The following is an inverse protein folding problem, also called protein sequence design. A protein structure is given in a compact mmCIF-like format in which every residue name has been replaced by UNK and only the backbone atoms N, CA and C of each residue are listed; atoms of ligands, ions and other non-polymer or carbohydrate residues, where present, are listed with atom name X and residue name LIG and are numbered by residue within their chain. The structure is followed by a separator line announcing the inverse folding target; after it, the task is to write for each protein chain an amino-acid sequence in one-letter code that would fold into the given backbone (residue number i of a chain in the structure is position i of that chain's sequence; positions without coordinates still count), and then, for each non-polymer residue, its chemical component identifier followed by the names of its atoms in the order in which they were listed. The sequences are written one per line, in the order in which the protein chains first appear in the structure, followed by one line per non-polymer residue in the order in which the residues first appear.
data_IF_472720738683
#
_entry.id   IF_472720738683
#
_cell.length_a   1.000
_cell.length_b   1.000
_cell.length_c   1.000
_cell.angle_alpha   90.00
_cell.angle_beta   90.00
_cell.angle_gamma   90.00
#
_symmetry.space_group_name_H-M   'P 1'
#
loop_
_entity.id
_entity.type
_entity.pdbx_description
1 polymer ?
#
# COMPACT_ATOMS: atom_id res chain seq x y z
N UNK A 1 14.53 -19.75 12.52
CA UNK A 1 13.47 -19.32 12.73
C UNK A 1 12.37 -20.30 11.87
N UNK A 2 12.74 -21.21 11.21
CA UNK A 2 11.96 -21.22 10.18
C UNK A 2 11.12 -22.81 10.42
N UNK A 3 11.12 -23.17 12.06
CA UNK A 3 10.65 -24.50 12.45
C UNK A 3 9.51 -23.89 13.03
N UNK A 4 8.62 -22.77 13.28
CA UNK A 4 7.32 -22.41 14.00
C UNK A 4 6.28 -22.76 12.71
N UNK A 5 6.58 -22.06 11.84
CA UNK A 5 5.75 -21.57 9.95
C UNK A 5 4.80 -23.43 9.98
N UNK A 6 5.72 -24.19 10.30
CA UNK A 6 4.87 -25.60 9.97
C UNK A 6 3.88 -25.88 10.33
N UNK A 7 3.51 -25.63 11.62
CA UNK A 7 2.29 -25.40 12.35
C UNK A 7 0.68 -24.07 12.33
N UNK A 8 1.02 -23.82 11.12
CA UNK A 8 -0.09 -23.07 11.03
C UNK A 8 -0.99 -23.93 10.17
N UNK A 9 -2.25 -24.22 10.69
CA UNK A 9 -3.44 -24.99 9.65
C UNK A 9 -3.49 -24.20 8.57
N UNK A 10 -4.11 -24.47 7.83
CA UNK A 10 -4.60 -24.01 6.22
C UNK A 10 -5.51 -22.81 6.89
N UNK A 11 -5.02 -21.42 6.19
CA UNK A 11 -5.78 -20.80 6.55
C UNK A 11 -7.11 -20.78 5.68
N UNK A 12 -8.06 -20.10 6.07
CA UNK A 12 -9.71 -19.84 4.93
C UNK A 12 -9.37 -19.03 3.37
N UNK A 13 -9.04 -20.52 2.57
CA UNK A 13 -8.55 -19.02 1.30
C UNK A 13 -9.91 -18.11 1.01
N UNK A 14 -10.84 -17.89 2.02
CA UNK A 14 -11.80 -16.88 1.89
C UNK A 14 -11.33 -15.40 2.60
N UNK A 15 -9.92 -15.96 3.96
CA UNK A 15 -9.45 -14.70 4.56
C UNK A 15 -8.36 -14.50 3.32
N UNK A 16 -7.69 -15.18 2.59
CA UNK A 16 -6.33 -14.50 1.78
C UNK A 16 -6.60 -13.07 1.36
N UNK A 17 -6.04 -12.18 1.43
CA UNK A 17 -5.56 -11.03 0.94
C UNK A 17 -5.91 -11.11 -0.99
N UNK A 18 -5.88 -12.13 -1.29
CA UNK A 18 -6.23 -12.38 -2.41
C UNK A 18 -6.84 -12.16 -3.28
N UNK A 19 -7.83 -12.26 -1.81
CA UNK A 19 -9.61 -11.86 -2.37
C UNK A 19 -9.52 -10.16 -2.86
N UNK A 20 -8.74 -9.52 -2.53
CA UNK A 20 -8.57 -8.17 -2.94
C UNK A 20 -8.83 -8.34 -4.28
N UNK A 21 -8.37 -8.92 -5.55
CA UNK A 21 -8.19 -9.05 -6.92
C UNK A 21 -9.34 -9.44 -7.70
N UNK A 22 -10.48 -9.90 -6.63
CA UNK A 22 -11.91 -10.30 -7.20
C UNK A 22 -12.47 -8.43 -7.85
N UNK A 23 -13.43 -8.07 -8.24
CA UNK A 23 -13.32 -6.76 -8.70
C UNK A 23 -14.75 -6.80 -7.69
N UNK A 24 -15.68 -7.91 -7.54
CA UNK A 24 -16.70 -7.31 -6.31
C UNK A 24 -16.60 -7.13 -4.92
N UNK A 25 -15.19 -7.82 -4.73
CA UNK A 25 -14.41 -7.24 -3.30
C UNK A 25 -13.45 -5.86 -3.49
N UNK A 26 -13.02 -5.95 -4.28
CA UNK A 26 -12.20 -4.16 -4.74
C UNK A 26 -13.25 -3.02 -4.58
N UNK A 27 -14.36 -3.45 -4.88
CA UNK A 27 -15.21 -2.29 -5.21
C UNK A 27 -15.84 -2.04 -3.61
N UNK A 28 -16.02 -2.98 -2.99
CA UNK A 28 -16.24 -3.03 -1.32
C UNK A 28 -15.51 -3.70 -0.56
N UNK A 29 -14.43 -3.23 -0.35
CA UNK A 29 -13.09 -4.19 0.55
C UNK A 29 -13.36 -3.78 2.43
N UNK A 30 -14.58 -2.97 2.21
CA UNK A 30 -14.73 -3.50 4.15
C UNK A 30 -15.35 -4.57 5.07
N UNK A 31 -16.19 -4.90 4.28
CA UNK A 31 -16.59 -6.33 4.91
C UNK A 31 -15.61 -7.16 4.79
N UNK A 32 -14.98 -7.72 3.82
CA UNK A 32 -13.43 -8.33 4.05
C UNK A 32 -12.63 -8.14 5.02
N UNK A 33 -12.19 -6.51 5.12
CA UNK A 33 -10.96 -6.09 6.31
C UNK A 33 -11.99 -6.50 7.67
N UNK A 34 -13.51 -6.25 7.73
CA UNK A 34 -13.83 -6.45 8.91
C UNK A 34 -13.97 -8.09 9.40
N UNK A 35 -14.24 -9.33 8.54
CA UNK A 35 -14.17 -10.38 8.69
C UNK A 35 -12.60 -10.74 9.20
N UNK A 36 -11.75 -9.93 8.46
CA UNK A 36 -10.13 -10.27 8.28
C UNK A 36 -9.83 -9.97 10.12
N UNK A 37 -10.38 -8.57 10.92
CA UNK A 37 -9.70 -8.42 12.26
C UNK A 37 -11.03 -9.05 13.26
N UNK A 38 -11.70 -9.44 12.82
CA UNK A 38 -12.70 -10.65 13.79
C UNK A 38 -12.11 -11.80 14.02
N UNK A 39 -11.66 -12.75 12.65
CA UNK A 39 -11.81 -14.42 12.71
C UNK A 39 -9.81 -13.98 12.75
N UNK A 40 -9.32 -13.40 12.46
CA UNK A 40 -7.63 -13.34 11.92
C UNK A 40 -7.17 -12.06 11.39
N UNK A 41 -6.95 -11.04 12.81
CA UNK A 41 -6.25 -10.04 13.06
C UNK A 41 -4.96 -10.33 12.57
N UNK A 42 -4.02 -11.03 13.08
CA UNK A 42 -2.50 -11.38 12.26
C UNK A 42 -2.45 -12.34 12.10
N UNK A 43 -2.32 -12.91 10.51
CA UNK A 43 -2.05 -14.23 10.31
C UNK A 43 -0.69 -14.67 9.14
N UNK A 44 -0.66 -15.59 9.32
CA UNK A 44 0.64 -15.76 7.82
C UNK A 44 -1.09 -16.31 6.59
N UNK A 45 -0.42 -15.61 5.64
CA UNK A 45 -1.17 -15.54 4.30
C UNK A 45 -0.24 -16.41 3.30
N UNK A 46 -0.50 -17.76 3.32
CA UNK A 46 0.40 -18.97 2.62
C UNK A 46 0.25 -18.54 1.47
N UNK A 47 -1.11 -17.79 0.28
CA UNK A 47 -0.82 -17.59 -1.05
C UNK A 47 -0.18 -16.56 -1.07
N UNK A 48 0.09 -15.18 -0.32
CA UNK A 48 0.75 -14.47 -0.47
C UNK A 48 1.81 -14.21 0.34
N UNK A 49 2.37 -15.57 0.48
CA UNK A 49 3.44 -15.91 1.44
C UNK A 49 3.73 -14.45 2.50
N UNK A 50 3.07 -14.34 2.93
CA UNK A 50 3.60 -12.65 3.59
C UNK A 50 2.49 -12.75 5.21
N UNK A 51 3.20 -12.43 6.65
CA UNK A 51 2.03 -11.73 7.47
C UNK A 51 1.05 -10.52 7.00
N UNK A 52 -0.39 -10.99 7.59
CA UNK A 52 -1.32 -9.64 7.00
C UNK A 52 -1.57 -8.95 8.46
N UNK A 53 -1.64 -8.18 8.91
CA UNK A 53 -2.29 -7.48 9.88
C UNK A 53 -2.81 -6.28 9.71
N UNK A 54 -4.17 -6.61 10.82
CA UNK A 54 -5.42 -5.72 10.03
C UNK A 54 -6.02 -5.46 11.31
N UNK A 55 -5.75 -4.73 12.47
CA UNK A 55 -6.01 -4.18 13.48
C UNK A 55 -5.15 -2.76 14.08
N UNK A 56 -5.36 -2.00 13.71
CA UNK A 56 -5.21 -0.26 14.03
C UNK A 56 -3.76 -0.53 14.59
N UNK A 57 -4.09 -0.62 15.90
CA UNK A 57 -2.75 -0.65 17.02
C UNK A 57 -1.35 -1.78 16.37
N UNK A 58 -1.84 -2.82 16.03
CA UNK A 58 -0.90 -3.79 15.66
C UNK A 58 -0.19 -3.08 13.85
N UNK A 59 -1.44 -2.78 13.39
CA UNK A 59 -0.58 -1.87 11.65
C UNK A 59 0.22 -0.90 12.03
N UNK A 60 -0.30 0.05 13.48
CA UNK A 60 1.00 1.32 13.55
C UNK A 60 1.97 0.76 14.47
N UNK A 61 2.29 -0.08 15.11
CA UNK A 61 3.36 -1.02 15.65
C UNK A 61 4.29 -1.77 14.76
N UNK A 62 3.68 -2.51 13.75
CA UNK A 62 4.47 -2.47 12.62
C UNK A 62 5.26 -1.44 11.69
N UNK A 63 4.29 -0.39 11.33
CA UNK A 63 4.78 0.53 10.83
C UNK A 63 5.77 1.31 11.47
N UNK A 64 5.72 1.74 12.89
CA UNK A 64 6.97 1.62 13.82
C UNK A 64 8.38 1.29 14.18
N UNK A 65 7.98 0.12 14.76
CA UNK A 65 8.66 -0.98 15.09
C UNK A 65 9.55 -1.95 14.15
N UNK A 66 9.15 -1.97 12.80
CA UNK A 66 9.32 -3.09 11.70
C UNK A 66 10.26 -2.66 10.94
N UNK A 67 11.42 -3.25 10.43
CA UNK A 67 12.13 -2.52 9.45
C UNK A 67 11.44 -2.33 8.20
N UNK A 68 12.10 -1.31 7.61
CA UNK A 68 11.50 -1.43 6.12
C UNK A 68 12.38 -1.71 4.70
N UNK A 69 12.81 -2.69 4.99
CA UNK A 69 13.88 -3.14 3.79
C UNK A 69 13.67 -5.04 4.48
N UNK A 70 12.66 -4.75 3.78
CA UNK A 70 11.49 -5.45 3.04
C UNK A 70 11.68 -5.90 1.75
N UNK A 71 12.47 -5.22 0.96
CA UNK A 71 12.23 -5.80 -0.60
C UNK A 71 13.58 -6.58 -0.48
N UNK A 72 13.13 -7.31 -1.97
CA UNK A 72 13.95 -8.50 -1.99
C UNK A 72 15.66 -7.78 -3.03
N UNK A 73 16.80 -7.74 -2.90
CA UNK A 73 17.63 -7.30 -2.91
C UNK A 73 18.20 -7.85 -4.57
N UNK A 74 19.01 -7.25 -5.52
CA UNK A 74 18.99 -8.62 -6.85
C UNK A 74 19.36 -9.86 -6.22
N UNK A 75 20.39 -9.89 -5.30
CA UNK A 75 20.68 -11.78 -5.19
C UNK A 75 19.86 -12.63 -4.12
N UNK A 76 19.32 -11.64 -3.73
CA UNK A 76 17.34 -12.34 -3.35
C UNK A 76 16.43 -12.67 -4.22
N UNK A 77 16.60 -12.22 -5.34
CA UNK A 77 15.60 -12.11 -6.74
C UNK A 77 16.51 -13.18 -7.20
N UNK A 78 17.96 -13.22 -7.42
CA UNK A 78 18.73 -14.43 -8.25
C UNK A 78 18.30 -15.85 -7.47
N UNK A 79 18.76 -15.54 -5.95
CA UNK A 79 18.62 -16.64 -5.19
C UNK A 79 16.91 -17.26 -5.31
N UNK A 80 15.93 -16.49 -5.32
CA UNK A 80 14.18 -16.95 -5.60
C UNK A 80 14.45 -17.42 -7.25
N UNK A 81 15.05 -17.72 -8.39
CA UNK A 81 15.07 -18.32 -9.33
C UNK A 81 14.89 -16.97 -10.37
N UNK A 82 14.46 -15.78 -10.32
CA UNK A 82 14.29 -14.63 -11.05
C UNK A 82 15.45 -13.76 -11.18
N UNK A 83 16.34 -13.96 -11.58
CA UNK A 83 17.75 -12.84 -12.20
C UNK A 83 17.07 -11.95 -13.00
N UNK A 84 15.90 -12.23 -13.89
CA UNK A 84 15.83 -11.17 -14.79
C UNK A 84 14.71 -9.88 -14.35
N UNK A 85 14.44 -9.99 -12.94
CA UNK A 85 14.17 -8.60 -11.79
C UNK A 85 15.26 -7.98 -11.38
N UNK A 86 16.00 -8.72 -11.60
CA UNK A 86 17.53 -8.14 -10.61
C UNK A 86 17.65 -6.70 -10.82
N UNK A 87 17.81 -6.12 -12.27
CA UNK A 87 17.40 -4.56 -12.26
C UNK A 87 16.40 -3.51 -11.63
N UNK A 88 15.40 -4.24 -11.55
CA UNK A 88 14.25 -3.61 -10.79
C UNK A 88 14.02 -3.54 -9.40
N UNK A 89 14.84 -4.75 -9.06
CA UNK A 89 15.28 -4.90 -7.34
C UNK A 89 16.45 -4.08 -6.98
N UNK A 90 17.17 -3.88 -7.60
CA UNK A 90 18.46 -2.93 -7.58
C UNK A 90 17.63 -1.37 -7.64
N UNK A 91 17.00 -1.08 -8.75
CA UNK A 91 16.17 0.42 -8.16
C UNK A 91 15.52 0.57 -7.41
N UNK A 92 14.63 -0.80 -6.60
CA UNK A 92 13.41 -0.53 -5.51
C UNK A 92 14.09 -0.57 -4.27
N UNK A 93 15.45 -1.17 -4.40
CA UNK A 93 16.36 -1.25 -2.95
C UNK A 93 16.73 -0.01 -2.55
N UNK A 94 16.98 0.90 -3.36
CA UNK A 94 17.62 1.76 -3.71
C UNK A 94 16.95 3.36 -2.90
N UNK A 95 15.39 2.89 -2.79
CA UNK A 95 14.78 4.06 -3.11
C UNK A 95 14.18 4.45 -1.43
N UNK A 96 13.82 5.45 -1.07
CA UNK A 96 14.24 5.91 0.61
C UNK A 96 13.05 4.88 1.02
N UNK A 97 11.52 4.51 0.65
CA UNK A 97 10.94 3.96 1.11
C UNK A 97 11.23 2.47 1.90
N UNK A 98 12.14 1.53 0.99
CA UNK A 98 12.57 0.43 1.57
C UNK A 98 13.93 0.41 2.38
N UNK A 99 14.31 1.74 2.52
CA UNK A 99 15.48 1.50 3.80
C UNK A 99 15.43 1.86 5.24
N UNK A 100 16.12 1.55 5.99
CA UNK A 100 16.15 2.11 7.13
C UNK A 100 17.00 2.68 7.59
N UNK A 101 17.12 3.51 9.03
CA UNK A 101 17.95 4.06 9.22
C UNK A 101 19.59 3.40 8.59
N UNK A 102 20.91 4.12 8.61
CA UNK A 102 21.34 5.89 8.83
C UNK A 102 20.44 6.16 7.39
N UNK A 103 20.22 5.64 6.36
CA UNK A 103 20.21 5.52 4.65
C UNK A 103 18.89 6.64 4.53
N UNK A 104 17.65 5.84 5.16
CA UNK A 104 16.65 6.52 5.34
C UNK A 104 16.62 8.27 5.87
N UNK A 105 16.92 8.14 6.84
CA UNK A 105 16.93 9.42 7.73
C UNK A 105 18.34 10.68 6.67
N UNK A 106 19.38 10.08 6.21
CA UNK A 106 20.09 10.95 5.56
C UNK A 106 19.08 11.30 4.41
N UNK A 107 18.05 10.59 3.28
CA UNK A 107 17.58 10.61 2.30
C UNK A 107 16.41 11.59 2.32
N UNK A 108 16.09 11.54 3.80
CA UNK A 108 14.69 12.04 4.33
C UNK A 108 14.39 13.10 4.36
N UNK A 109 16.32 13.76 5.07
CA UNK A 109 16.35 15.04 5.24
C UNK A 109 16.54 16.10 4.39
N UNK A 110 17.00 15.64 3.30
CA UNK A 110 17.16 16.10 1.73
C UNK A 110 15.74 16.21 1.19
N UNK A 111 14.80 15.68 1.00
CA UNK A 111 13.71 15.75 0.61
C UNK A 111 12.61 16.53 1.84
N UNK A 112 12.99 16.45 2.92
CA UNK A 112 12.05 17.64 3.74
C UNK A 112 12.19 18.84 3.56
N UNK A 113 12.91 19.28 2.52
CA UNK A 113 13.37 20.66 3.01
C UNK A 113 12.24 21.20 1.54
N UNK A 114 11.64 20.39 0.90
CA UNK A 114 10.42 20.60 -0.57
C UNK A 114 8.99 20.52 0.15
N UNK A 115 9.21 20.09 1.26
CA UNK A 115 8.12 20.14 2.49
C UNK A 115 7.62 20.96 3.66
N UNK A 116 7.92 22.04 3.52
CA UNK A 116 8.07 23.10 4.91
C UNK A 116 6.55 23.05 4.64
N UNK A 117 5.90 23.26 6.12
CA UNK A 117 4.60 24.05 5.43
C UNK A 117 4.82 25.56 4.81
N UNK A 118 5.65 26.20 4.78
CA UNK A 118 5.74 27.57 3.91
C UNK A 118 5.88 27.16 2.44
N UNK A 119 6.30 26.08 2.01
CA UNK A 119 6.18 25.53 0.98
C UNK A 119 5.31 24.60 0.31
N UNK A 120 4.29 24.28 0.85
CA UNK A 120 2.99 23.65 0.99
C UNK A 120 2.07 24.91 0.46
N UNK A 121 2.13 25.51 1.71
CA UNK A 121 1.20 26.96 1.53
C UNK A 121 1.22 27.46 0.35
N UNK A 122 2.35 27.92 -0.36
CA UNK A 122 2.61 28.27 -1.29
C UNK A 122 1.97 27.46 -3.05
N UNK A 123 1.94 26.21 -2.75
CA UNK A 123 1.31 25.80 -3.87
C UNK A 123 -0.54 26.09 -3.72
N UNK A 124 -0.89 26.34 -2.85
CA UNK A 124 -2.21 26.36 -2.72
C UNK A 124 -2.56 26.69 -3.58
N UNK A 125 -2.85 28.04 -3.95
CA UNK A 125 -3.29 28.61 -5.24
C UNK A 125 -3.35 27.82 -6.29
N UNK A 126 -2.20 27.15 -6.77
CA UNK A 126 -1.94 26.60 -7.95
C UNK A 126 -2.78 25.02 -7.65
N UNK A 127 -2.64 24.72 -6.53
CA UNK A 127 -3.49 22.94 -6.26
C UNK A 127 -4.96 23.85 -6.78
N UNK A 128 -5.79 24.78 -6.06
CA UNK A 128 -7.11 25.09 -6.05
C UNK A 128 -7.48 25.88 -7.11
N UNK A 129 -6.47 26.10 -8.15
CA UNK A 129 -6.86 26.59 -9.93
C UNK A 129 -7.12 25.03 -10.71
N UNK A 130 -5.92 24.12 -10.79
CA UNK A 130 -6.35 22.88 -11.90
C UNK A 130 -7.80 22.58 -11.68
N UNK A 131 -8.21 21.55 -10.37
CA UNK A 131 -9.35 21.25 -10.64
C UNK A 131 -10.47 22.32 -10.88
N UNK A 132 -10.45 23.47 -10.39
CA UNK A 132 -11.42 24.37 -10.77
C UNK A 132 -11.51 24.44 -12.78
N UNK A 133 -10.30 24.72 -12.89
CA UNK A 133 -10.29 24.23 -14.61
C UNK A 133 -11.00 23.58 -15.07
N UNK A 134 -10.70 22.39 -14.49
CA UNK A 134 -10.64 21.28 -14.99
C UNK A 134 -12.24 20.89 -14.70
N UNK A 135 -12.86 21.14 -14.07
CA UNK A 135 -14.47 21.45 -13.55
C UNK A 135 -15.05 22.18 -14.50
N UNK A 136 -15.12 23.52 -14.69
CA UNK A 136 -15.26 24.43 -15.87
C UNK A 136 -14.93 23.69 -17.42
N UNK A 137 -14.04 22.91 -17.96
CA UNK A 137 -14.34 22.88 -18.85
C UNK A 137 -15.22 21.30 -19.25
N UNK A 138 -15.02 20.92 -18.31
CA UNK A 138 -16.09 19.48 -18.17
C UNK A 138 -17.97 20.27 -18.16
N UNK A 139 -17.93 21.15 -17.33
CA UNK A 139 -19.49 21.88 -17.44
C UNK A 139 -19.74 22.78 -18.37
N UNK A 140 -18.66 23.25 -19.26
CA UNK A 140 -18.87 23.92 -20.30
C UNK A 140 -19.41 23.30 -21.95
N UNK A 141 -18.62 21.58 -21.82
CA UNK A 141 -19.20 20.40 -22.65
C UNK A 141 -20.41 20.16 -22.48
N UNK A 142 -21.00 20.20 -21.91
CA UNK A 142 -22.73 19.74 -22.27
C UNK A 142 -23.15 18.13 -21.77
N UNK A 143 -21.78 17.27 -21.57
CA UNK A 143 -21.89 16.12 -21.68
C UNK A 143 -21.72 15.78 -20.37
N UNK A 144 -22.89 15.71 -19.31
CA UNK A 144 -22.91 14.97 -17.95
C UNK A 144 -23.53 13.24 -18.50
N UNK A 145 -22.32 12.77 -18.76
CA UNK A 145 -22.33 11.63 -18.30
C UNK A 145 -22.86 10.59 -17.63
N UNK A 146 -23.07 9.55 -17.82
CA UNK A 146 -24.49 8.99 -16.82
C UNK A 146 -24.21 8.63 -15.34
N UNK A 147 -24.94 9.94 -14.59
CA UNK A 147 -25.28 9.32 -13.22
C UNK A 147 -24.76 7.79 -13.24
N UNK A 148 -23.80 7.69 -12.39
CA UNK A 148 -23.35 6.65 -11.57
C UNK A 148 -23.93 6.25 -10.27
N UNK A 149 -25.57 5.69 -10.08
CA UNK A 149 -26.16 5.95 -8.52
C UNK A 149 -25.57 4.71 -8.40
N UNK A 150 -24.68 5.26 -6.95
CA UNK A 150 -24.24 4.63 -6.26
C UNK A 150 -25.23 3.68 -5.26
N UNK A 151 -25.05 2.72 -5.22
CA UNK A 151 -26.10 1.72 -3.88
C UNK A 151 -26.57 2.69 -2.91
N UNK A 152 -27.86 2.85 -2.94
CA UNK A 152 -28.27 3.87 -1.28
C UNK A 152 -28.02 2.82 -0.61
N UNK A 153 -27.22 2.84 0.34
CA UNK A 153 -27.22 1.97 1.66
C UNK A 153 -28.61 1.86 1.93
N UNK A 154 -28.86 0.11 2.94
CA UNK A 154 -30.07 0.71 3.67
C UNK A 154 -29.85 1.53 4.71
#
# INVERSE_FOLDING_TARGET
MASQAEKAGSIDPSLSLFQLLDPAVHADPYPFYKRLREQAPVMWDPFMHTWVVTRYEDVKTVLHSFSADRTPDPKKMEALGLPSLGPVADVMARQMLFLDAPAHTRLRKLCSSAFTPRRVEAMEDKVREIPHDLLAKVAGSGNRGPARRAPRRP
#
